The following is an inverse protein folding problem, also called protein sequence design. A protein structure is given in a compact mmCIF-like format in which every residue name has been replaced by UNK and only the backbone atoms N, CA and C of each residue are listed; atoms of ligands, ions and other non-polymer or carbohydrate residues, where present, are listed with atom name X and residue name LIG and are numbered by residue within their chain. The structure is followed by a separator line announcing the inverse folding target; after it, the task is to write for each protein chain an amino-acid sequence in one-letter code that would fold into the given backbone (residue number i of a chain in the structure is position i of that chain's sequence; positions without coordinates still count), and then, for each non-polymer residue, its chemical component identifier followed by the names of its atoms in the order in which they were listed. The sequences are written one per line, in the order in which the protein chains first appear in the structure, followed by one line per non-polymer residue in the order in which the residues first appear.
data_IF_389889331466
#
_entry.id   IF_389889331466
#
_cell.length_a   1.000
_cell.length_b   1.000
_cell.length_c   1.000
_cell.angle_alpha   90.00
_cell.angle_beta   90.00
_cell.angle_gamma   90.00
#
_symmetry.space_group_name_H-M   'P 1'
#
loop_
_entity.id
_entity.type
_entity.pdbx_description
1 polymer ?
#
# COMPACT_ATOMS: atom_id res chain seq x y z
N UNK A 1 12.63 20.29 -13.91
CA UNK A 1 10.94 21.04 -14.01
C UNK A 1 10.49 20.51 -15.25
N UNK A 2 9.72 19.32 -15.16
CA UNK A 2 8.58 18.48 -16.13
C UNK A 2 7.17 18.36 -15.75
N UNK A 3 6.91 18.85 -14.54
CA UNK A 3 5.61 18.27 -14.03
C UNK A 3 4.22 18.48 -14.70
N UNK A 4 4.10 19.10 -15.74
CA UNK A 4 2.97 20.11 -16.11
C UNK A 4 2.41 19.22 -17.39
N UNK A 5 2.94 18.58 -17.99
CA UNK A 5 2.63 17.61 -19.29
C UNK A 5 2.25 16.34 -18.98
N UNK A 6 2.37 15.84 -17.39
CA UNK A 6 1.96 14.48 -17.54
C UNK A 6 0.90 14.55 -16.02
N UNK A 7 0.66 15.12 -15.33
CA UNK A 7 -0.55 15.41 -14.63
C UNK A 7 -1.44 15.64 -15.30
N UNK A 8 -2.06 16.36 -16.69
CA UNK A 8 -2.97 16.87 -17.15
C UNK A 8 -3.69 16.15 -17.89
N UNK A 9 -3.24 15.25 -18.68
CA UNK A 9 -3.80 14.10 -19.70
C UNK A 9 -4.26 13.00 -18.82
N UNK A 10 -3.75 12.66 -17.71
CA UNK A 10 -4.72 11.81 -16.94
C UNK A 10 -5.30 11.95 -16.10
N UNK A 11 -5.23 13.02 -15.18
CA UNK A 11 -6.83 13.14 -14.65
C UNK A 11 -7.73 13.74 -14.99
N UNK A 12 -7.51 14.51 -16.29
CA UNK A 12 -8.91 14.83 -17.00
C UNK A 12 -9.30 13.52 -17.61
N UNK A 13 -8.57 12.68 -18.39
CA UNK A 13 -9.20 11.37 -19.00
C UNK A 13 -10.18 10.98 -17.47
N UNK A 14 -9.26 10.31 -16.61
CA UNK A 14 -9.52 10.17 -15.72
C UNK A 14 -11.08 10.76 -14.60
N UNK A 15 -11.04 11.84 -15.00
CA UNK A 15 -12.41 12.42 -14.14
C UNK A 15 -13.36 12.19 -15.32
N UNK A 16 -12.98 11.88 -16.88
CA UNK A 16 -14.29 11.78 -17.85
C UNK A 16 -14.71 9.95 -18.77
N UNK A 17 -13.64 9.39 -17.74
CA UNK A 17 -13.49 8.05 -18.24
C UNK A 17 -13.55 6.85 -16.87
N UNK A 18 -12.89 7.81 -15.95
CA UNK A 18 -12.75 6.63 -14.49
C UNK A 18 -11.34 6.00 -14.49
N UNK A 19 -11.36 5.26 -13.35
CA UNK A 19 -9.66 4.92 -12.98
C UNK A 19 -9.95 3.77 -13.60
N UNK A 20 -8.67 2.86 -14.12
CA UNK A 20 -8.47 1.45 -14.22
C UNK A 20 -8.39 1.40 -13.13
N UNK A 21 -8.99 0.25 -12.92
CA UNK A 21 -9.24 -1.35 -11.88
C UNK A 21 -8.14 -1.33 -11.58
N UNK A 22 -6.93 -1.72 -12.37
CA UNK A 22 -5.60 -2.25 -11.87
C UNK A 22 -5.23 -1.29 -10.94
N UNK A 23 -5.42 -0.01 -11.52
CA UNK A 23 -5.07 1.45 -10.55
C UNK A 23 -5.42 1.75 -9.78
N UNK A 24 -6.81 1.07 -9.41
CA UNK A 24 -7.89 1.61 -7.74
C UNK A 24 -7.06 0.16 -6.90
N UNK A 25 -6.97 -0.83 -7.32
CA UNK A 25 -6.95 -2.13 -6.92
C UNK A 25 -5.17 -1.97 -6.44
N UNK A 26 -4.27 -1.31 -6.83
CA UNK A 26 -3.30 -0.98 -6.00
C UNK A 26 -2.58 0.19 -5.68
N UNK A 27 -3.62 1.08 -5.70
CA UNK A 27 -4.04 2.24 -4.92
C UNK A 27 -4.74 1.52 -3.18
N UNK A 28 -5.75 0.98 -3.50
CA UNK A 28 -6.08 0.18 -2.10
C UNK A 28 -4.94 -0.89 -1.30
N UNK A 29 -3.93 -1.49 -2.13
CA UNK A 29 -3.13 -2.60 -1.54
C UNK A 29 -2.13 -1.60 -0.95
N UNK A 30 -1.63 -0.33 -2.00
CA UNK A 30 -0.81 0.37 -0.97
C UNK A 30 -1.33 0.85 0.09
N UNK A 31 -2.45 1.20 0.53
CA UNK A 31 -3.00 1.98 1.66
C UNK A 31 -3.24 1.39 3.03
N UNK A 32 -3.50 -0.25 2.49
CA UNK A 32 -3.33 -1.42 3.52
C UNK A 32 -1.41 -1.51 4.00
N UNK A 33 -1.25 -1.63 2.84
CA UNK A 33 0.48 -1.58 3.25
C UNK A 33 0.74 -1.00 4.46
N UNK A 34 0.49 0.73 4.23
CA UNK A 34 0.69 1.67 5.27
C UNK A 34 -0.03 1.81 6.00
N UNK A 35 -1.32 0.99 6.31
CA UNK A 35 -1.58 0.58 7.89
C UNK A 35 -0.93 -0.22 8.46
N UNK A 36 -0.35 -1.16 7.81
CA UNK A 36 0.03 -2.35 8.53
C UNK A 36 1.68 -1.89 9.09
N UNK A 37 2.32 -0.78 8.01
CA UNK A 37 3.31 -0.35 8.85
C UNK A 37 3.35 0.61 9.66
N UNK A 38 2.08 1.45 9.94
CA UNK A 38 2.02 2.17 10.91
C UNK A 38 1.34 0.98 12.29
N UNK A 39 0.94 0.49 12.21
CA UNK A 39 0.99 -0.99 12.87
C UNK A 39 2.14 -1.65 13.36
N UNK A 40 2.90 -1.81 12.73
CA UNK A 40 4.33 -2.32 13.03
C UNK A 40 5.04 -0.95 13.73
N UNK A 41 4.94 0.30 13.71
CA UNK A 41 5.60 1.41 14.39
C UNK A 41 5.11 1.65 16.10
N UNK A 42 4.05 1.25 15.85
CA UNK A 42 2.96 1.52 17.15
C UNK A 42 2.89 0.02 17.92
N UNK A 43 3.55 -1.20 17.43
CA UNK A 43 4.15 -2.32 18.01
C UNK A 43 4.89 -2.35 18.56
N UNK A 44 6.01 -1.71 17.75
CA UNK A 44 7.19 -1.07 18.72
C UNK A 44 7.52 -0.54 20.25
N UNK A 45 6.26 0.20 20.31
CA UNK A 45 6.41 1.44 21.62
C UNK A 45 5.70 0.67 22.33
N UNK A 46 5.25 -0.69 22.18
CA UNK A 46 4.78 -1.51 23.43
C UNK A 46 5.57 -2.32 24.10
N UNK A 47 6.78 -2.80 23.50
CA UNK A 47 7.47 -3.90 24.14
C UNK A 47 7.10 -5.16 24.10
N UNK A 48 6.12 -5.31 23.72
CA UNK A 48 5.05 -6.40 23.75
C UNK A 48 5.30 -7.26 22.44
N UNK A 49 6.17 -8.64 22.52
CA UNK A 49 6.20 -9.70 21.79
C UNK A 49 4.54 -10.44 21.61
N UNK A 50 3.94 -10.34 21.92
CA UNK A 50 2.64 -10.87 21.65
C UNK A 50 1.47 -10.10 20.60
N UNK A 51 1.84 -9.14 20.16
CA UNK A 51 1.39 -7.64 19.56
C UNK A 51 2.51 -8.27 18.29
N UNK A 52 3.43 -8.52 18.54
CA UNK A 52 4.38 -8.51 17.08
C UNK A 52 3.71 -9.92 16.25
N UNK A 53 3.38 -11.28 17.10
CA UNK A 53 3.08 -12.19 16.79
C UNK A 53 1.49 -11.93 16.14
N UNK A 54 0.31 -11.70 16.86
CA UNK A 54 -0.45 -10.92 16.09
C UNK A 54 -0.38 -10.66 14.62
N UNK A 55 0.48 -9.05 14.97
CA UNK A 55 0.95 -8.62 13.57
C UNK A 55 1.16 -9.12 11.65
N UNK A 56 2.01 -10.68 12.71
CA UNK A 56 2.36 -11.44 11.63
C UNK A 56 1.82 -12.31 10.70
N UNK A 57 0.72 -12.61 12.26
CA UNK A 57 -0.50 -13.60 11.83
C UNK A 57 -1.30 -12.90 10.89
N UNK A 58 -1.92 -11.24 11.17
CA UNK A 58 -2.96 -10.69 10.39
C UNK A 58 -1.78 -10.32 8.93
N UNK A 59 -0.13 -10.30 8.80
CA UNK A 59 0.17 -10.25 7.88
C UNK A 59 -0.17 -11.35 6.44
N UNK A 60 0.07 -12.74 7.01
CA UNK A 60 0.02 -14.31 6.40
C UNK A 60 -1.74 -13.91 5.74
N UNK A 61 -2.83 -14.00 6.88
CA UNK A 61 -3.90 -13.96 6.15
C UNK A 61 -4.43 -13.04 5.26
N UNK A 62 -3.81 -11.66 5.26
CA UNK A 62 -4.05 -10.42 4.41
C UNK A 62 -3.34 -10.47 3.63
N UNK A 63 -2.58 -11.14 2.97
CA UNK A 63 -1.41 -11.20 1.78
C UNK A 63 -1.92 -10.67 0.75
N UNK A 64 -3.09 -11.76 -0.11
CA UNK A 64 -3.79 -10.90 -0.88
C UNK A 64 -3.89 -9.86 -1.22
N UNK A 65 -4.55 -8.76 -0.19
CA UNK A 65 -4.38 -7.39 0.31
C UNK A 65 -3.52 -6.54 0.51
N UNK A 66 -2.08 -7.02 0.30
CA UNK A 66 -1.08 -6.31 0.29
C UNK A 66 -0.32 -6.21 -1.24
N UNK A 67 0.62 -5.21 -0.99
CA UNK A 67 1.39 -5.08 -2.57
C UNK A 67 2.46 -6.66 -2.79
N UNK A 68 2.63 -6.58 -4.01
CA UNK A 68 4.10 -7.96 -4.04
C UNK A 68 4.92 -7.43 -2.75
N UNK A 69 5.85 -8.40 -2.46
CA UNK A 69 7.03 -8.28 -2.31
C UNK A 69 8.19 -7.97 -3.66
N UNK A 70 8.55 -6.73 -4.38
CA UNK A 70 9.63 -7.08 -5.22
C UNK A 70 10.94 -7.42 -4.33
N UNK A 71 11.57 -8.98 -5.23
CA UNK A 71 12.96 -8.85 -4.63
C UNK A 71 13.50 -8.14 -4.78
N UNK A 72 14.96 -7.82 -3.42
CA UNK A 72 15.60 -6.94 -3.22
C UNK A 72 17.10 -7.40 -4.22
N UNK A 73 17.17 -6.47 -5.49
CA UNK A 73 18.42 -7.10 -5.98
C UNK A 73 19.36 -5.82 -6.16
N UNK A 74 20.81 -6.65 -5.49
CA UNK A 74 21.83 -6.42 -4.68
C UNK A 74 22.71 -5.69 -6.13
#
# INVERSE_FOLDING_TARGET
MNSFIHGGIHPFRRGQEGYPLSLLTDLLKNANALSVLTLLVLAELTDDPAIVEVLHALHWEFQDILPPLEPFVS
#
